data_IF_074893942470
#
_entry.id   IF_074893942470
#
_cell.length_a   1.000
_cell.length_b   1.000
_cell.length_c   1.000
_cell.angle_alpha   90.00
_cell.angle_beta   90.00
_cell.angle_gamma   90.00
#
_symmetry.space_group_name_H-M   'P 1'
#
loop_
_entity.id
_entity.type
_entity.pdbx_description
1 polymer ?
#
# COMPACT_ATOMS: atom_id res chain seq x y z
N UNK A 1 -63.62 -47.22 -22.04
CA UNK A 1 -64.35 -47.92 -20.92
C UNK A 1 -63.72 -47.33 -19.73
N UNK A 2 -64.55 -46.58 -18.98
CA UNK A 2 -65.60 -46.73 -17.90
C UNK A 2 -64.23 -45.84 -17.01
N UNK A 3 -64.30 -44.86 -16.27
CA UNK A 3 -64.57 -44.36 -14.90
C UNK A 3 -64.31 -45.24 -13.48
N UNK A 4 -64.08 -44.29 -12.45
CA UNK A 4 -64.76 -42.88 -11.91
C UNK A 4 -64.17 -42.25 -10.87
N UNK A 5 -64.76 -41.41 -10.96
CA UNK A 5 -64.71 -40.28 -10.14
C UNK A 5 -64.89 -40.85 -8.37
N UNK A 6 -64.08 -40.30 -7.43
CA UNK A 6 -64.50 -40.16 -6.17
C UNK A 6 -64.16 -39.10 -5.22
N UNK A 7 -64.89 -38.64 -4.87
CA UNK A 7 -64.93 -37.05 -3.81
C UNK A 7 -64.58 -37.38 -2.65
N UNK A 8 -64.05 -36.64 -1.62
CA UNK A 8 -64.70 -36.29 -0.42
C UNK A 8 -63.15 -35.37 0.22
N UNK A 9 -63.52 -34.11 0.41
CA UNK A 9 -64.22 -32.91 1.20
C UNK A 9 -63.24 -33.03 2.82
N UNK A 10 -62.62 -32.21 3.07
CA UNK A 10 -62.54 -31.95 4.32
C UNK A 10 -61.59 -31.18 5.28
N UNK A 11 -61.85 -29.69 5.18
CA UNK A 11 -61.65 -28.86 6.14
C UNK A 11 -60.45 -28.62 6.79
N UNK A 12 -60.13 -27.11 6.43
CA UNK A 12 -59.81 -25.94 6.84
C UNK A 12 -58.95 -26.35 7.88
N UNK A 13 -57.48 -26.06 7.86
CA UNK A 13 -57.06 -25.11 8.80
C UNK A 13 -55.89 -24.12 8.58
N UNK A 14 -56.64 -22.94 8.84
CA UNK A 14 -56.07 -21.42 8.74
C UNK A 14 -54.83 -21.73 9.21
N UNK A 15 -53.58 -20.62 9.03
CA UNK A 15 -52.80 -19.81 10.04
C UNK A 15 -51.26 -20.82 10.07
N UNK A 16 -50.21 -20.06 9.49
CA UNK A 16 -49.91 -19.22 10.18
C UNK A 16 -49.07 -18.40 8.89
N UNK A 17 -48.86 -17.13 8.79
CA UNK A 17 -47.93 -16.60 7.79
C UNK A 17 -47.64 -16.21 8.70
N UNK A 18 -45.94 -16.66 8.71
CA UNK A 18 -44.93 -16.31 9.43
C UNK A 18 -44.10 -15.35 8.47
N UNK A 19 -44.69 -14.13 8.67
CA UNK A 19 -43.56 -13.09 7.87
C UNK A 19 -42.25 -13.32 8.33
N UNK A 20 -41.47 -13.65 7.59
CA UNK A 20 -39.86 -13.59 7.67
C UNK A 20 -39.59 -12.44 7.07
N UNK A 21 -39.58 -11.26 7.38
CA UNK A 21 -38.80 -10.30 7.78
C UNK A 21 -37.29 -10.22 7.00
N UNK A 22 -37.55 -9.26 6.02
CA UNK A 22 -36.20 -8.94 5.35
C UNK A 22 -34.91 -9.03 6.30
N UNK A 23 -34.02 -9.92 6.58
CA UNK A 23 -32.75 -9.77 6.38
C UNK A 23 -32.35 -8.73 5.47
N UNK A 24 -32.47 -7.41 5.67
CA UNK A 24 -31.21 -6.59 5.41
C UNK A 24 -30.46 -7.03 5.12
N UNK A 25 -29.39 -7.51 4.09
CA UNK A 25 -28.05 -7.17 4.28
C UNK A 25 -27.89 -5.77 4.43
N UNK A 26 -26.69 -5.42 5.83
CA UNK A 26 -26.12 -4.45 6.40
C UNK A 26 -24.91 -4.22 5.35
N UNK A 27 -24.75 -3.86 4.37
CA UNK A 27 -23.80 -3.75 3.54
C UNK A 27 -22.86 -2.81 4.46
N UNK A 28 -22.15 -3.03 5.18
CA UNK A 28 -21.41 -2.39 6.15
C UNK A 28 -19.98 -1.92 4.97
N UNK A 29 -20.55 -0.87 4.45
CA UNK A 29 -19.25 0.01 3.65
C UNK A 29 -18.69 -0.20 4.87
N UNK A 30 -17.13 -0.77 4.91
CA UNK A 30 -16.09 0.10 5.72
C UNK A 30 -15.62 0.54 4.61
N UNK A 31 -15.92 2.25 5.31
CA UNK A 31 -15.61 3.47 5.12
C UNK A 31 -14.09 3.40 5.43
N UNK A 32 -13.19 3.27 4.53
CA UNK A 32 -11.59 3.47 4.51
C UNK A 32 -11.21 3.96 5.61
N UNK A 33 -10.05 3.25 6.57
CA UNK A 33 -9.83 3.33 7.70
C UNK A 33 -8.87 4.59 7.52
N UNK A 34 -8.24 5.40 6.50
CA UNK A 34 -7.50 6.34 6.33
C UNK A 34 -8.79 7.43 6.99
N UNK A 35 -9.59 7.13 6.46
CA UNK A 35 -10.48 8.70 7.37
C UNK A 35 -10.82 8.82 8.71
N UNK A 36 -10.29 7.60 9.04
CA UNK A 36 -10.06 7.83 11.29
C UNK A 36 -8.26 7.85 11.82
N UNK A 37 -7.90 7.96 10.67
CA UNK A 37 -5.94 7.84 10.92
C UNK A 37 -5.74 9.56 11.00
N UNK A 38 -5.78 9.72 12.21
CA UNK A 38 -4.68 10.99 12.61
C UNK A 38 -3.04 10.66 12.20
N UNK A 39 -3.00 11.07 11.27
CA UNK A 39 -1.69 11.41 10.09
C UNK A 39 -1.51 12.65 11.23
N UNK A 40 -1.08 12.92 12.98
CA UNK A 40 -0.75 14.24 13.07
C UNK A 40 0.67 14.50 12.55
N UNK A 41 1.47 13.24 12.83
CA UNK A 41 2.44 14.05 11.64
C UNK A 41 2.39 14.58 10.19
N UNK A 42 2.44 15.82 10.38
CA UNK A 42 2.59 16.27 8.79
C UNK A 42 3.99 16.18 8.37
N UNK A 43 5.17 15.40 8.65
CA UNK A 43 6.29 15.28 8.37
C UNK A 43 6.75 13.80 8.98
N UNK A 44 7.18 12.79 8.13
CA UNK A 44 7.98 11.51 8.12
C UNK A 44 9.33 11.92 8.16
N UNK A 45 10.60 11.58 8.72
CA UNK A 45 11.65 11.13 8.28
C UNK A 45 12.87 10.04 8.54
N UNK A 46 13.39 10.16 8.15
CA UNK A 46 14.09 8.52 7.76
C UNK A 46 15.67 8.94 7.66
N UNK A 47 16.18 9.15 8.84
CA UNK A 47 17.63 8.72 8.38
C UNK A 47 18.02 7.23 7.45
N UNK A 48 18.90 7.04 6.09
CA UNK A 48 19.30 6.01 5.59
C UNK A 48 20.69 5.64 5.81
N UNK A 49 20.74 4.34 5.77
CA UNK A 49 22.11 4.16 6.61
C UNK A 49 22.39 2.50 5.40
N UNK A 50 23.62 2.31 5.08
CA UNK A 50 23.96 1.28 4.46
C UNK A 50 24.90 0.72 5.52
N UNK A 51 24.86 -0.28 5.98
CA UNK A 51 25.39 -1.02 6.87
C UNK A 51 25.38 -0.05 7.93
N UNK A 52 26.65 0.33 8.56
CA UNK A 52 26.47 1.18 9.30
C UNK A 52 26.83 2.70 9.03
N UNK A 53 27.00 2.89 7.77
CA UNK A 53 27.48 4.26 7.11
C UNK A 53 25.76 5.32 7.15
N UNK A 54 25.68 6.24 7.73
CA UNK A 54 24.62 6.80 7.03
C UNK A 54 24.92 7.64 5.17
N UNK A 55 24.36 7.15 4.73
CA UNK A 55 23.96 7.54 2.94
C UNK A 55 23.33 8.46 2.87
N UNK A 56 22.42 8.90 3.39
CA UNK A 56 21.51 9.67 3.36
C UNK A 56 20.31 10.25 4.39
N UNK A 57 18.82 10.52 3.28
CA UNK A 57 17.65 10.50 4.18
C UNK A 57 16.12 10.36 2.99
N UNK A 58 15.49 10.02 3.61
CA UNK A 58 13.97 10.13 3.06
C UNK A 58 13.28 10.50 3.62
N UNK A 59 11.90 11.75 3.31
CA UNK A 59 11.29 12.48 3.97
C UNK A 59 9.57 12.27 3.22
N UNK A 60 9.00 12.23 4.04
CA UNK A 60 7.54 12.43 3.92
C UNK A 60 6.80 13.46 4.08
N UNK A 61 6.01 14.18 3.58
CA UNK A 61 5.46 15.56 4.13
C UNK A 61 3.70 15.03 3.30
N UNK A 62 2.76 15.13 4.65
CA UNK A 62 1.32 14.33 3.96
C UNK A 62 0.37 15.70 4.44
N UNK A 63 -0.23 15.90 3.62
CA UNK A 63 -1.50 17.14 3.54
C UNK A 63 -3.19 16.71 3.40
N UNK A 64 -3.83 16.92 4.09
CA UNK A 64 -5.12 16.47 3.73
C UNK A 64 -6.00 17.32 3.08
N UNK A 65 -6.49 17.04 1.93
CA UNK A 65 -7.52 17.81 1.06
C UNK A 65 -8.89 17.27 0.66
N UNK A 66 -9.80 17.57 1.81
CA UNK A 66 -11.19 16.71 1.61
C UNK A 66 -11.49 15.79 1.91
N UNK A 67 -11.18 14.66 1.36
CA UNK A 67 -11.50 13.22 1.20
C UNK A 67 -9.90 12.56 0.68
N UNK A 68 -9.16 13.39 0.07
CA UNK A 68 -7.65 13.19 -0.54
C UNK A 68 -6.72 13.42 0.55
N UNK A 69 -6.04 12.40 0.40
CA UNK A 69 -3.94 12.64 1.27
C UNK A 69 -3.32 12.44 0.02
N UNK A 70 -2.40 13.83 -0.06
CA UNK A 70 -1.57 14.21 -0.84
C UNK A 70 -0.23 13.90 0.21
N UNK A 71 0.75 12.66 -0.63
CA UNK A 71 1.91 12.91 -0.05
C UNK A 71 2.95 12.97 -0.99
N UNK A 72 4.14 14.21 -0.41
CA UNK A 72 5.32 14.05 -1.20
C UNK A 72 6.36 13.39 -0.55
N UNK A 73 7.40 12.51 -1.21
CA UNK A 73 8.19 12.42 -0.52
C UNK A 73 9.61 12.59 -1.19
N UNK A 74 10.54 12.75 -0.38
CA UNK A 74 11.53 13.22 -0.91
C UNK A 74 12.80 12.03 -0.57
N UNK A 75 13.68 11.60 -1.42
CA UNK A 75 14.99 10.62 -0.85
C UNK A 75 15.88 11.63 -1.45
N UNK A 76 17.13 11.59 -0.96
CA UNK A 76 18.51 12.05 -1.31
C UNK A 76 19.61 10.97 -0.49
N UNK A 77 20.07 10.21 -1.07
CA UNK A 77 21.38 9.15 -1.03
C UNK A 77 22.12 9.28 -1.58
N UNK A 78 23.80 9.46 -0.64
CA UNK A 78 24.79 8.56 -2.01
C UNK A 78 25.57 7.73 -1.68
N UNK A 79 25.95 6.68 -2.41
CA UNK A 79 26.34 5.32 -2.40
C UNK A 79 27.36 5.48 -2.71
N UNK A 80 28.58 4.48 -2.86
CA UNK A 80 29.89 4.43 -2.74
C UNK A 80 29.86 3.15 -3.16
N UNK A 81 30.02 2.99 -4.09
CA UNK A 81 30.11 2.07 -4.97
C UNK A 81 31.59 1.53 -5.31
N UNK A 82 32.09 0.52 -4.91
CA UNK A 82 33.77 0.20 -5.00
C UNK A 82 34.52 0.92 -4.36
N UNK A 83 35.36 1.14 -4.87
CA UNK A 83 36.66 2.01 -3.50
C UNK A 83 36.24 3.30 -4.27
N UNK A 84 36.22 4.00 -5.63
CA UNK A 84 36.62 5.44 -6.18
C UNK A 84 34.97 5.70 -6.74
N UNK A 85 33.69 5.39 -6.65
CA UNK A 85 32.90 5.25 -7.48
C UNK A 85 31.26 5.73 -6.70
N UNK A 86 30.87 7.29 -6.27
CA UNK A 86 29.95 7.25 -5.62
C UNK A 86 28.57 7.44 -6.50
N UNK A 87 27.34 6.79 -6.54
CA UNK A 87 26.36 7.17 -7.42
C UNK A 87 25.42 8.13 -6.11
N UNK A 88 25.29 8.94 -7.32
CA UNK A 88 23.70 9.64 -6.29
C UNK A 88 22.65 9.03 -6.74
N UNK A 89 21.64 9.20 -5.41
CA UNK A 89 20.57 8.63 -5.61
C UNK A 89 19.40 9.81 -5.54
N UNK A 90 18.73 10.42 -6.08
CA UNK A 90 17.45 11.25 -5.61
C UNK A 90 16.39 10.64 -6.37
N UNK A 91 15.38 10.95 -5.52
CA UNK A 91 14.11 10.33 -5.88
C UNK A 91 12.92 10.86 -5.00
N UNK A 92 11.81 11.97 -5.83
CA UNK A 92 10.75 12.49 -5.68
C UNK A 92 9.31 11.81 -6.06
N UNK A 93 8.90 11.92 -5.31
CA UNK A 93 7.28 11.53 -5.63
C UNK A 93 5.85 11.96 -5.24
N UNK A 94 5.41 12.32 -5.59
CA UNK A 94 3.70 13.34 -5.45
C UNK A 94 2.68 12.12 -5.82
N UNK A 95 2.12 11.64 -4.70
CA UNK A 95 0.89 10.87 -4.52
C UNK A 95 0.03 11.60 -4.12
N UNK A 96 -1.58 11.10 -4.69
CA UNK A 96 -2.66 11.26 -3.98
C UNK A 96 -3.71 10.22 -3.60
N UNK A 97 -4.24 9.71 -2.67
CA UNK A 97 -4.74 8.73 -2.37
C UNK A 97 -6.08 9.21 -1.69
N UNK A 98 -6.58 8.15 -2.07
CA UNK A 98 -8.08 8.08 -1.32
C UNK A 98 -8.65 6.68 -0.83
N UNK A 99 -9.28 7.22 0.37
CA UNK A 99 -10.02 5.66 0.56
C UNK A 99 -9.15 3.84 0.39
N UNK A 100 -8.07 4.65 0.73
CA UNK A 100 -6.55 3.42 0.68
C UNK A 100 -6.38 2.55 -0.65
N UNK A 101 -6.64 3.96 -1.90
CA UNK A 101 -6.37 3.43 -2.67
C UNK A 101 -5.83 4.48 -3.67
N UNK A 102 -4.52 4.54 -4.36
CA UNK A 102 -3.94 5.20 -5.25
C UNK A 102 -4.86 6.23 -6.32
N UNK A 103 -4.89 7.21 -6.08
CA UNK A 103 -5.78 7.79 -7.42
C UNK A 103 -4.73 9.04 -8.82
N UNK A 104 -3.83 9.35 -7.96
CA UNK A 104 -2.43 9.47 -9.14
C UNK A 104 -1.25 10.04 -8.54
N UNK A 105 -0.35 9.38 -9.14
CA UNK A 105 1.30 9.59 -8.68
C UNK A 105 1.86 10.76 -10.13
N UNK A 106 3.27 11.12 -10.00
CA UNK A 106 3.92 11.22 -10.60
C UNK A 106 5.48 11.04 -9.87
N UNK A 107 6.32 10.61 -10.43
CA UNK A 107 7.79 10.80 -9.60
C UNK A 107 8.81 11.13 -10.93
N UNK A 108 9.80 11.30 -10.33
CA UNK A 108 11.09 11.95 -10.73
C UNK A 108 12.13 10.77 -9.94
N UNK A 109 13.29 10.08 -10.59
CA UNK A 109 14.31 9.60 -10.04
C UNK A 109 15.60 9.83 -10.82
N UNK A 110 16.21 10.36 -10.38
CA UNK A 110 17.55 10.67 -10.84
C UNK A 110 18.89 9.46 -9.65
N UNK A 111 19.73 8.06 -10.92
CA UNK A 111 20.69 7.63 -10.48
C UNK A 111 21.82 7.12 -11.08
N UNK A 112 22.64 8.30 -10.44
CA UNK A 112 24.08 8.51 -11.28
C UNK A 112 23.63 9.14 -12.67
N UNK A 113 23.87 8.62 -13.76
CA UNK A 113 23.53 9.51 -15.08
C UNK A 113 21.80 9.36 -15.69
N UNK A 114 21.87 8.46 -14.68
CA UNK A 114 20.12 7.92 -15.55
C UNK A 114 18.79 8.79 -14.71
N UNK A 115 17.97 9.26 -15.47
CA UNK A 115 16.95 9.85 -14.93
C UNK A 115 15.28 8.82 -15.64
N UNK A 116 14.59 9.08 -14.81
CA UNK A 116 13.05 8.11 -15.36
C UNK A 116 12.10 8.69 -14.55
N UNK A 117 11.16 8.97 -15.13
CA UNK A 117 10.20 9.99 -14.84
C UNK A 117 8.77 9.01 -14.89
N UNK A 118 7.79 9.28 -14.01
CA UNK A 118 6.78 7.85 -14.25
C UNK A 118 6.13 8.68 -13.27
N UNK A 119 4.53 8.79 -14.60
CA UNK A 119 2.85 9.06 -13.88
C UNK A 119 2.32 8.34 -13.80
N UNK A 120 1.07 7.91 -13.13
CA UNK A 120 -0.09 7.24 -13.31
C UNK A 120 -1.14 8.05 -12.39
N UNK A 121 -2.42 7.48 -12.73
CA UNK A 121 -3.50 7.93 -12.95
C UNK A 121 -4.90 6.84 -12.96
N UNK A 122 -5.72 7.00 -12.12
CA UNK A 122 -6.98 6.18 -12.32
C UNK A 122 -8.25 6.69 -12.89
N UNK A 123 -8.73 6.31 -13.99
CA UNK A 123 -9.84 6.28 -14.24
C UNK A 123 -10.99 5.78 -14.26
N UNK A 124 -11.54 4.97 -12.95
CA UNK A 124 -12.75 4.88 -12.77
C UNK A 124 -11.89 3.66 -12.39
N UNK A 125 -12.11 2.43 -13.54
CA UNK A 125 -11.67 1.28 -13.19
C UNK A 125 -10.81 0.67 -13.71
N UNK A 126 -9.68 1.51 -14.12
CA UNK A 126 -8.46 1.24 -14.49
C UNK A 126 -7.41 2.55 -14.17
N UNK A 127 -5.74 2.10 -13.92
CA UNK A 127 -4.92 2.86 -13.53
C UNK A 127 -3.92 2.98 -14.54
N UNK A 128 -4.06 4.06 -15.58
CA UNK A 128 -2.85 4.04 -16.06
C UNK A 128 -1.38 4.32 -15.63
N UNK A 129 -0.67 3.57 -15.80
CA UNK A 129 0.89 4.25 -15.42
C UNK A 129 1.61 4.55 -16.76
N UNK A 130 2.32 5.62 -16.87
CA UNK A 130 2.95 5.84 -18.81
C UNK A 130 4.36 6.36 -17.94
N UNK A 131 5.57 5.98 -18.54
CA UNK A 131 6.34 6.02 -18.47
C UNK A 131 7.45 5.98 -20.08
N UNK A 132 8.83 6.41 -20.23
CA UNK A 132 9.27 6.20 -21.69
C UNK A 132 9.71 5.28 -22.12
N UNK A 133 8.86 4.27 -21.78
CA UNK A 133 8.63 2.77 -22.49
C UNK A 133 7.16 2.41 -23.30
N UNK A 134 6.05 3.49 -22.51
CA UNK A 134 5.38 3.25 -22.87
C UNK A 134 4.30 3.57 -21.70
N UNK A 135 2.83 2.68 -21.49
CA UNK A 135 2.13 2.63 -20.89
C UNK A 135 1.71 1.16 -20.52
N UNK A 136 1.47 0.93 -19.68
CA UNK A 136 0.78 0.01 -18.39
C UNK A 136 -0.55 -0.02 -18.02
N UNK A 137 -1.47 -0.70 -18.08
CA UNK A 137 -2.82 -0.72 -17.46
C UNK A 137 -2.88 -1.70 -16.56
N UNK A 138 -4.04 -1.30 -15.22
CA UNK A 138 -4.08 -2.00 -13.87
C UNK A 138 -5.32 -1.95 -13.73
N UNK A 139 -5.75 -3.01 -12.97
CA UNK A 139 -7.30 -2.77 -12.93
C UNK A 139 -7.87 -2.84 -11.04
N UNK A 140 -9.24 -2.10 -10.78
CA UNK A 140 -9.54 -1.71 -9.37
C UNK A 140 -8.16 -0.99 -8.46
N UNK A 141 -8.77 -1.35 -7.38
CA UNK A 141 -7.90 -0.23 -6.65
C UNK A 141 -5.93 -0.70 -6.44
N UNK A 142 -5.32 0.27 -6.81
CA UNK A 142 -3.97 0.17 -7.25
C UNK A 142 -3.14 0.84 -5.45
N UNK A 143 -2.29 0.29 -5.04
CA UNK A 143 -1.46 0.72 -4.27
C UNK A 143 0.03 0.56 -4.13
N UNK A 144 0.44 1.81 -3.47
CA UNK A 144 2.01 2.21 -4.09
C UNK A 144 2.81 1.02 -2.79
N UNK A 145 4.23 0.76 -2.98
CA UNK A 145 4.86 1.16 -1.53
C UNK A 145 5.47 1.69 -0.45
N UNK A 146 4.08 2.49 -0.05
CA UNK A 146 3.69 2.81 0.85
C UNK A 146 4.03 2.79 2.54
N UNK A 147 4.81 2.73 2.83
CA UNK A 147 5.26 1.76 4.03
C UNK A 147 4.60 2.55 5.20
N UNK A 148 4.15 3.78 4.81
CA UNK A 148 3.50 4.97 6.04
C UNK A 148 1.83 4.68 6.29
N UNK A 149 1.60 3.86 5.05
CA UNK A 149 0.07 3.04 5.45
C UNK A 149 0.23 1.77 5.29
N UNK A 150 -0.35 1.18 6.50
CA UNK A 150 -0.11 -0.44 6.99
C UNK A 150 -0.68 -1.19 6.34
N UNK A 151 -2.01 -0.44 5.72
CA UNK A 151 -2.96 -1.19 5.04
C UNK A 151 -2.14 -1.84 3.65
N UNK A 152 -0.99 -1.21 3.20
CA UNK A 152 -0.08 -1.81 1.69
C UNK A 152 0.04 -3.64 1.87
N UNK A 153 -0.29 -3.71 3.82
CA UNK A 153 0.31 -5.21 3.96
C UNK A 153 -0.60 -6.34 3.51
N UNK A 154 -1.63 -5.66 3.35
CA UNK A 154 -2.73 -6.52 3.06
C UNK A 154 -3.05 -6.77 1.21
N UNK A 155 -2.06 -6.04 0.52
CA UNK A 155 -2.08 -6.50 -0.83
C UNK A 155 -1.49 -7.30 -1.42
N UNK A 156 -1.88 -7.92 -2.08
CA UNK A 156 -0.97 -9.37 -3.37
C UNK A 156 -0.17 -8.60 -4.42
N UNK A 157 0.06 -7.45 -4.49
CA UNK A 157 0.38 -6.39 -5.27
C UNK A 157 0.73 -5.14 -5.27
N UNK A 158 2.26 -4.50 -5.41
CA UNK A 158 2.27 -2.85 -5.12
C UNK A 158 2.89 -2.42 -6.35
N UNK A 159 2.89 -1.50 -6.52
CA UNK A 159 3.57 -0.61 -7.71
C UNK A 159 4.39 0.19 -7.17
N UNK A 160 5.55 -0.20 -7.85
CA UNK A 160 6.91 0.80 -7.29
C UNK A 160 6.48 1.81 -8.08
N UNK A 161 6.42 3.33 -7.28
CA UNK A 161 6.39 4.29 -8.14
C UNK A 161 7.76 4.45 -8.83
N UNK A 162 8.71 3.92 -8.69
CA UNK A 162 9.75 4.71 -9.07
C UNK A 162 9.93 4.12 -10.71
N UNK A 163 9.30 3.26 -11.14
CA UNK A 163 9.48 2.54 -12.65
C UNK A 163 8.37 2.25 -12.94
N UNK A 164 7.25 2.07 -12.61
CA UNK A 164 6.12 2.10 -13.21
C UNK A 164 5.42 0.70 -13.06
N UNK A 165 5.82 -0.36 -12.37
CA UNK A 165 6.11 -2.06 -12.32
C UNK A 165 5.46 -2.15 -11.19
N UNK A 166 4.29 -2.76 -11.31
CA UNK A 166 3.39 -3.59 -10.43
C UNK A 166 4.11 -5.02 -9.96
N UNK A 167 4.28 -5.32 -8.44
CA UNK A 167 5.25 -6.30 -8.48
C UNK A 167 4.13 -7.01 -7.23
N UNK A 168 4.24 -8.24 -7.39
CA UNK A 168 3.87 -9.58 -6.74
C UNK A 168 4.16 -9.24 -5.19
N UNK A 169 3.56 -9.27 -3.91
CA UNK A 169 4.34 -9.30 -2.86
C UNK A 169 3.66 -10.60 -2.02
N UNK A 170 4.18 -11.43 -1.24
CA UNK A 170 3.47 -11.84 0.12
C UNK A 170 4.09 -11.29 1.03
N UNK A 171 2.92 -11.02 2.01
CA UNK A 171 3.54 -10.43 3.31
C UNK A 171 3.27 -11.27 4.52
N UNK A 172 4.06 -10.95 5.77
CA UNK A 172 4.15 -11.85 6.53
C UNK A 172 4.24 -11.24 7.66
N UNK A 173 3.12 -11.00 9.10
CA UNK A 173 2.95 -10.31 9.55
C UNK A 173 2.99 -10.86 10.80
N UNK A 174 4.58 -10.16 12.13
CA UNK A 174 4.23 -11.23 13.25
C UNK A 174 4.31 -9.88 14.42
N UNK A 175 3.77 -10.09 15.64
CA UNK A 175 3.89 -9.30 16.82
C UNK A 175 5.17 -9.29 17.08
N UNK A 176 5.72 -8.45 17.67
CA UNK A 176 7.23 -7.98 18.38
C UNK A 176 6.86 -8.64 19.99
N UNK A 177 7.54 -9.68 19.79
CA UNK A 177 7.47 -10.74 21.34
C UNK A 177 8.39 -9.93 22.45
N UNK A 178 9.56 -9.10 22.35
CA UNK A 178 10.21 -7.99 23.35
C UNK A 178 9.88 -6.64 23.45
N UNK A 179 9.12 -6.23 22.06
CA UNK A 179 8.18 -4.70 22.11
C UNK A 179 7.12 -4.41 21.70
N UNK A 180 6.56 -3.58 21.91
CA UNK A 180 5.37 -2.81 21.35
C UNK A 180 5.28 -2.48 19.91
N UNK A 181 4.17 -3.07 19.60
CA UNK A 181 4.18 -3.23 18.09
C UNK A 181 4.29 -4.73 17.62
N UNK A 182 4.77 -4.08 15.65
CA UNK A 182 4.40 -5.24 14.72
C UNK A 182 5.76 -5.20 13.69
N UNK A 183 6.12 -6.41 13.40
CA UNK A 183 6.85 -6.74 12.39
C UNK A 183 6.31 -7.08 11.16
N UNK A 184 6.64 -6.69 10.03
CA UNK A 184 6.06 -6.84 8.81
C UNK A 184 6.97 -7.58 7.37
N UNK A 185 7.19 -8.44 7.06
CA UNK A 185 8.26 -8.98 5.71
C UNK A 185 7.60 -9.02 4.44
N UNK A 186 7.47 -8.19 3.85
CA UNK A 186 7.23 -7.62 2.31
C UNK A 186 8.12 -8.59 1.54
N UNK A 187 7.81 -10.00 1.20
CA UNK A 187 8.38 -11.46 0.18
C UNK A 187 8.27 -10.55 -1.37
N UNK A 188 9.48 -10.22 -1.94
CA UNK A 188 9.34 -10.09 -3.58
C UNK A 188 9.94 -10.98 -3.69
N UNK A 189 9.87 -11.45 -5.54
CA UNK A 189 10.07 -11.95 -6.48
C UNK A 189 12.00 -12.73 -6.28
N UNK A 190 13.10 -11.44 -5.93
CA UNK A 190 13.97 -11.48 -5.71
C UNK A 190 14.70 -10.92 -4.73
N UNK A 191 13.73 -10.27 -3.51
CA UNK A 191 14.01 -9.46 -2.64
C UNK A 191 13.37 -9.89 -1.52
N UNK A 192 13.55 -9.16 -0.07
CA UNK A 192 12.45 -8.95 0.93
C UNK A 192 13.10 -7.72 1.58
N UNK A 193 11.88 -7.23 2.41
CA UNK A 193 11.50 -5.91 2.57
C UNK A 193 11.15 -6.07 4.18
N UNK A 194 11.91 -6.09 5.77
CA UNK A 194 11.67 -6.25 6.39
C UNK A 194 11.48 -4.63 7.12
N UNK A 195 10.00 -4.49 7.81
CA UNK A 195 9.64 -3.33 8.29
C UNK A 195 8.87 -3.63 9.91
N UNK A 196 9.28 -2.68 10.49
CA UNK A 196 8.68 -2.29 11.71
C UNK A 196 7.64 -1.04 11.60
N UNK A 197 6.39 -1.56 13.19
CA UNK A 197 5.41 -0.60 13.50
C UNK A 197 5.40 -0.89 14.54
N UNK A 198 4.76 0.66 15.04
CA UNK A 198 4.70 0.47 16.68
C UNK A 198 2.93 0.14 16.47
N UNK A 199 2.60 0.01 17.97
CA UNK A 199 0.84 -0.32 18.15
C UNK A 199 -0.03 1.00 17.47
N UNK A 200 0.34 1.75 17.25
CA UNK A 200 -0.31 2.92 16.82
C UNK A 200 -0.14 2.75 15.19
N UNK A 201 0.16 1.62 14.57
CA UNK A 201 0.77 1.84 12.80
C UNK A 201 1.88 2.54 12.41
N UNK A 202 2.20 3.24 13.56
CA UNK A 202 3.47 4.17 12.83
C UNK A 202 4.77 3.58 12.31
N UNK A 203 4.85 3.45 11.41
CA UNK A 203 5.73 3.05 10.67
C UNK A 203 7.35 3.64 11.48
N UNK A 204 8.50 2.84 11.62
CA UNK A 204 9.64 3.34 12.46
C UNK A 204 10.79 2.90 11.76
N UNK A 205 11.12 1.71 11.25
CA UNK A 205 11.94 1.18 10.56
C UNK A 205 12.02 0.27 9.17
N UNK A 206 12.99 0.21 8.72
CA UNK A 206 12.88 -0.45 7.02
C UNK A 206 14.36 -0.91 7.15
N UNK A 207 14.47 -2.45 6.79
CA UNK A 207 15.70 -3.22 6.19
C UNK A 207 15.53 -3.89 5.19
N UNK A 208 16.10 -3.75 4.18
CA UNK A 208 16.14 -4.54 2.94
C UNK A 208 17.93 -4.76 2.25
N UNK A 209 18.09 -5.93 1.70
CA UNK A 209 19.34 -5.97 0.98
C UNK A 209 19.50 -5.81 -0.63
N UNK A 210 20.53 -4.55 -0.55
CA UNK A 210 20.52 -4.59 -1.74
C UNK A 210 21.56 -5.51 -2.48
N UNK A 211 21.55 -6.22 -3.59
CA UNK A 211 22.79 -6.78 -4.36
C UNK A 211 23.73 -5.68 -4.58
N UNK A 212 24.95 -6.59 -4.17
CA UNK A 212 26.15 -5.83 -4.59
C UNK A 212 26.51 -4.65 -3.83
N UNK A 213 25.18 -4.25 -2.75
CA UNK A 213 25.58 -3.06 -1.67
C UNK A 213 25.56 -3.52 -0.12
N UNK A 214 24.99 -4.13 0.26
CA UNK A 214 24.77 -4.98 1.02
C UNK A 214 23.20 -4.34 2.00
N UNK A 215 23.68 -4.15 3.46
CA UNK A 215 22.06 -3.93 4.33
C UNK A 215 21.77 -2.34 4.13
N UNK A 216 20.63 -2.30 3.23
CA UNK A 216 19.91 -0.82 3.57
C UNK A 216 18.95 -0.68 4.66
N UNK A 217 18.94 0.26 5.58
CA UNK A 217 18.45 0.72 6.53
C UNK A 217 17.53 1.69 6.40
N UNK A 218 16.36 1.91 6.79
CA UNK A 218 15.88 3.10 7.22
C UNK A 218 15.58 3.25 8.93
N UNK A 219 15.71 4.55 9.86
CA UNK A 219 15.32 4.29 11.03
C UNK A 219 14.92 5.69 11.35
N UNK A 220 13.67 5.95 11.47
CA UNK A 220 12.65 7.40 12.17
C UNK A 220 13.71 8.42 12.89
N UNK A 221 13.60 9.42 12.45
CA UNK A 221 14.07 9.93 13.34
C UNK A 221 12.83 11.02 14.48
N UNK A 222 13.48 10.50 15.45
CA UNK A 222 12.29 11.84 16.65
C UNK A 222 12.50 12.74 16.42
N UNK A 223 11.59 13.72 15.80
CA UNK A 223 11.38 14.78 16.27
C UNK A 223 10.75 15.83 17.62
#
# INVERSE_FOLDING_TARGET
>A
MKQRMSYCNGTLKKLIFVLILAYGAVNFSQAGVLAGRNIDDKLIKFDVFLGSKKVGFHTFYFEKVGKELHVKSEANMTFRVFLFKNIKYLHEANEVWQDNCLLKFSSKTIKGDSELSVEGKNFGDKFIVSNLSGENQFSGCVRSFAYWAPELLEAEELLNVENGVLVPVKVDKQPNHNESGYSATINLPKSKIDLKYQDDDNWIELETNLKLLGKLRYKKVVT
#
